data_IF_834567238063
#
_entry.id   IF_834567238063
#
_cell.length_a   1.000
_cell.length_b   1.000
_cell.length_c   1.000
_cell.angle_alpha   90.00
_cell.angle_beta   90.00
_cell.angle_gamma   90.00
#
_symmetry.space_group_name_H-M   'P 1'
#
loop_
_entity.id
_entity.type
_entity.pdbx_description
1 polymer ?
#
# COMPACT_ATOMS: atom_id res chain seq x y z
N UNK A 1 -35.70 -35.88 6.70
CA UNK A 1 -35.24 -36.02 5.38
C UNK A 1 -35.37 -35.02 4.31
N UNK A 2 -34.08 -34.20 4.10
CA UNK A 2 -34.98 -32.94 3.05
C UNK A 2 -33.72 -33.51 2.16
N UNK A 3 -34.23 -33.68 0.73
CA UNK A 3 -33.02 -34.23 -0.43
C UNK A 3 -32.88 -32.56 -0.72
N UNK A 4 -31.21 -31.92 -0.33
CA UNK A 4 -31.51 -30.73 -1.22
C UNK A 4 -30.56 -31.59 -3.03
N UNK A 5 -31.69 -31.01 -3.63
CA UNK A 5 -31.66 -30.90 -5.25
C UNK A 5 -30.55 -29.55 -5.42
N UNK A 6 -28.92 -30.24 -5.59
CA UNK A 6 -28.55 -28.96 -6.40
C UNK A 6 -28.70 -29.29 -7.96
N UNK A 7 -29.44 -27.95 -8.02
CA UNK A 7 -29.52 -27.88 -9.40
C UNK A 7 -28.28 -27.50 -10.33
N UNK A 8 -27.65 -28.50 -10.48
CA UNK A 8 -26.27 -28.30 -11.29
C UNK A 8 -26.79 -27.66 -12.40
N UNK A 9 -26.52 -26.43 -12.60
CA UNK A 9 -26.34 -25.66 -13.86
C UNK A 9 -25.13 -26.02 -14.42
N UNK A 10 -25.65 -26.47 -16.10
CA UNK A 10 -25.02 -26.85 -17.46
C UNK A 10 -24.24 -25.59 -17.94
N UNK A 11 -23.09 -25.60 -17.30
CA UNK A 11 -22.32 -24.42 -18.18
C UNK A 11 -21.02 -24.29 -17.62
N UNK A 12 -20.52 -24.65 -15.87
CA UNK A 12 -19.59 -24.13 -15.35
C UNK A 12 -18.56 -25.12 -15.57
N UNK A 13 -17.52 -24.85 -16.05
CA UNK A 13 -16.42 -25.68 -16.27
C UNK A 13 -15.53 -26.13 -14.88
N UNK A 14 -15.73 -27.34 -14.62
CA UNK A 14 -14.82 -27.46 -13.19
C UNK A 14 -13.27 -27.02 -13.45
N UNK A 15 -13.14 -25.87 -12.73
CA UNK A 15 -11.73 -25.40 -11.82
C UNK A 15 -11.22 -26.31 -10.84
N UNK A 16 -10.44 -27.07 -11.88
CA UNK A 16 -9.81 -28.21 -10.64
C UNK A 16 -9.19 -27.35 -9.55
N UNK A 17 -8.84 -28.86 -8.77
CA UNK A 17 -8.64 -28.05 -7.14
C UNK A 17 -6.99 -27.99 -7.72
N UNK A 18 -6.39 -26.68 -7.82
CA UNK A 18 -5.18 -26.46 -7.84
C UNK A 18 -5.06 -25.27 -8.57
N UNK A 19 -6.31 -24.17 -9.00
CA UNK A 19 -5.75 -23.06 -9.74
C UNK A 19 -6.12 -22.02 -8.18
N UNK A 20 -5.04 -22.14 -7.46
CA UNK A 20 -4.86 -20.32 -6.86
C UNK A 20 -5.18 -19.16 -7.41
N UNK A 21 -6.16 -18.38 -7.54
CA UNK A 21 -7.13 -17.21 -7.66
C UNK A 21 -5.98 -16.74 -8.01
N UNK A 22 -5.65 -16.48 -9.38
CA UNK A 22 -4.68 -15.13 -9.75
C UNK A 22 -4.99 -14.05 -9.64
N UNK A 23 -3.75 -13.56 -8.52
CA UNK A 23 -3.81 -12.54 -7.55
C UNK A 23 -3.71 -11.11 -9.01
N UNK A 24 -4.80 -11.05 -9.82
CA UNK A 24 -4.58 -10.30 -10.60
C UNK A 24 -4.51 -8.89 -9.62
N UNK A 25 -3.12 -8.41 -10.32
CA UNK A 25 -2.81 -7.50 -10.02
C UNK A 25 -3.18 -6.55 -10.63
N UNK A 26 -4.08 -5.51 -9.74
CA UNK A 26 -4.56 -4.16 -10.36
C UNK A 26 -3.81 -2.84 -10.75
N UNK A 27 -3.05 -2.88 -12.30
CA UNK A 27 -2.26 -2.01 -12.71
C UNK A 27 -2.47 -0.56 -12.66
N UNK A 28 -3.50 -0.16 -13.47
CA UNK A 28 -3.99 1.03 -12.67
C UNK A 28 -3.80 1.56 -11.39
N UNK A 29 -4.34 0.79 -10.54
CA UNK A 29 -4.28 1.27 -8.96
C UNK A 29 -2.75 1.62 -8.78
N UNK A 30 -1.72 0.40 -9.14
CA UNK A 30 -0.49 0.50 -8.69
C UNK A 30 0.35 1.80 -9.12
N UNK A 31 -0.17 2.32 -9.94
CA UNK A 31 0.32 3.40 -10.93
C UNK A 31 -0.01 4.62 -9.94
N UNK A 32 -1.25 4.47 -9.84
CA UNK A 32 -2.03 5.92 -9.04
C UNK A 32 -1.66 5.68 -7.84
N UNK A 33 -1.19 4.50 -7.04
CA UNK A 33 -1.20 5.01 -5.26
C UNK A 33 0.73 5.25 -5.74
N UNK A 34 0.82 4.37 -6.58
CA UNK A 34 2.75 4.81 -6.34
C UNK A 34 2.94 6.56 -7.05
N UNK A 35 2.18 6.99 -7.99
CA UNK A 35 2.31 8.08 -8.26
C UNK A 35 1.67 9.37 -7.21
N UNK A 36 0.88 9.18 -6.88
CA UNK A 36 0.43 9.83 -5.55
C UNK A 36 1.38 9.99 -4.09
N UNK A 37 1.44 8.36 -3.83
CA UNK A 37 2.46 8.30 -2.55
C UNK A 37 4.28 9.14 -2.64
N UNK A 38 4.33 9.06 -3.98
CA UNK A 38 5.89 9.36 -4.70
C UNK A 38 4.89 10.88 -4.45
N UNK A 39 4.04 11.69 -4.86
CA UNK A 39 3.89 13.26 -5.06
C UNK A 39 4.24 13.92 -3.83
N UNK A 40 3.11 13.31 -2.80
CA UNK A 40 2.77 13.51 -1.44
C UNK A 40 4.64 13.61 -0.63
N UNK A 41 5.21 12.61 -0.94
CA UNK A 41 6.49 12.41 -0.36
C UNK A 41 7.33 13.65 -0.87
N UNK A 42 7.20 13.86 -2.19
CA UNK A 42 8.16 14.82 -2.89
C UNK A 42 7.90 16.36 -2.31
N UNK A 43 6.33 16.38 -2.53
CA UNK A 43 5.72 17.80 -1.43
C UNK A 43 6.13 18.02 -0.50
N UNK A 44 6.05 17.24 0.62
CA UNK A 44 6.88 17.01 2.01
C UNK A 44 8.24 17.10 2.31
N UNK A 45 8.92 16.75 1.79
CA UNK A 45 10.52 16.99 1.63
C UNK A 45 10.54 18.79 1.14
N UNK A 46 9.95 18.76 0.46
CA UNK A 46 9.93 20.24 -0.52
C UNK A 46 9.56 20.89 0.35
N UNK A 47 8.41 20.66 1.31
CA UNK A 47 8.16 21.73 2.64
C UNK A 47 9.24 21.43 3.64
N UNK A 48 9.38 20.89 3.66
CA UNK A 48 10.81 20.38 5.02
C UNK A 48 11.97 21.28 4.81
N UNK A 49 12.04 21.17 3.43
CA UNK A 49 13.73 22.19 3.15
C UNK A 49 13.29 23.54 2.96
N UNK A 50 11.77 23.89 2.15
CA UNK A 50 11.58 25.41 2.44
C UNK A 50 11.48 25.83 4.06
N UNK A 51 11.36 25.06 4.69
CA UNK A 51 11.31 25.45 6.64
C UNK A 51 12.43 25.63 6.88
N UNK A 52 13.21 26.94 7.57
CA UNK A 52 14.23 26.96 8.29
C UNK A 52 14.58 26.24 9.43
N UNK A 53 14.78 25.01 8.80
CA UNK A 53 15.19 24.21 10.25
C UNK A 53 16.32 23.78 10.22
N UNK A 54 17.04 23.87 11.75
CA UNK A 54 17.94 23.36 11.86
C UNK A 54 18.83 22.34 11.41
N UNK A 55 19.68 21.83 11.32
CA UNK A 55 20.47 20.37 10.99
C UNK A 55 20.70 19.69 12.70
N UNK A 56 20.71 20.23 13.81
CA UNK A 56 20.58 19.56 15.25
C UNK A 56 19.13 18.69 15.31
N UNK A 57 17.88 19.95 14.34
CA UNK A 57 16.86 19.03 14.58
C UNK A 57 16.49 18.04 13.54
N UNK A 58 16.95 17.57 12.66
CA UNK A 58 17.22 16.36 12.02
C UNK A 58 17.77 15.22 12.62
N UNK A 59 18.70 15.76 13.31
CA UNK A 59 19.54 14.83 14.01
C UNK A 59 18.80 14.35 15.26
N UNK A 60 18.00 15.19 16.01
CA UNK A 60 17.12 15.10 16.96
C UNK A 60 16.26 14.23 17.16
N UNK A 61 15.24 14.68 15.77
CA UNK A 61 13.66 13.83 15.27
C UNK A 61 13.52 13.64 14.25
N UNK A 62 14.92 13.18 13.73
CA UNK A 62 14.58 12.55 12.50
C UNK A 62 13.99 11.01 12.35
N UNK A 63 14.52 10.39 13.43
CA UNK A 63 14.02 9.16 13.42
C UNK A 63 12.54 8.84 13.90
N UNK A 64 11.80 10.51 14.40
CA UNK A 64 10.38 10.49 14.44
C UNK A 64 9.83 10.80 13.04
N UNK A 65 10.32 11.63 12.26
CA UNK A 65 9.98 12.91 11.52
C UNK A 65 9.72 11.73 10.46
N UNK A 66 10.07 10.70 10.09
CA UNK A 66 10.16 9.51 9.01
C UNK A 66 9.49 8.83 8.99
N UNK A 67 8.92 8.23 10.32
CA UNK A 67 7.76 7.32 10.17
C UNK A 67 6.81 8.54 10.39
N UNK A 68 6.79 9.25 11.50
CA UNK A 68 5.05 10.19 10.80
C UNK A 68 5.24 10.89 9.30
N UNK A 69 6.11 11.35 9.08
CA UNK A 69 5.95 11.76 7.25
C UNK A 69 5.30 10.44 6.70
N UNK A 70 5.63 9.29 6.56
CA UNK A 70 5.37 8.37 5.67
C UNK A 70 4.11 8.23 6.31
N UNK A 71 3.79 7.69 7.26
CA UNK A 71 2.10 7.24 7.59
C UNK A 71 0.86 8.52 7.00
N UNK A 72 1.58 9.82 7.37
CA UNK A 72 0.77 10.81 6.89
C UNK A 72 0.88 11.11 5.09
N UNK A 73 1.90 10.60 4.56
CA UNK A 73 1.39 10.47 3.04
C UNK A 73 0.77 9.40 2.40
N UNK A 74 0.99 8.48 3.26
CA UNK A 74 0.03 7.25 3.30
C UNK A 74 -1.56 7.40 3.38
N UNK A 75 -1.55 8.01 4.29
CA UNK A 75 -3.36 8.65 4.84
C UNK A 75 -3.66 9.27 3.57
N UNK A 76 -2.99 10.03 3.19
CA UNK A 76 -3.27 11.21 1.89
C UNK A 76 -3.44 10.14 1.12
N UNK A 77 -2.53 9.31 0.34
CA UNK A 77 -2.68 8.58 -0.42
C UNK A 77 -4.18 7.66 -0.38
N UNK A 78 -4.40 6.94 0.86
CA UNK A 78 -5.75 6.49 1.01
C UNK A 78 -7.02 7.13 0.89
N UNK A 79 -7.27 8.23 0.79
CA UNK A 79 -7.95 9.46 1.14
C UNK A 79 -8.14 9.69 -0.67
N UNK A 80 -7.03 10.25 -0.63
CA UNK A 80 -6.94 10.24 -2.61
C UNK A 80 -7.58 9.52 -3.28
N UNK A 81 -7.27 7.76 -3.01
CA UNK A 81 -7.45 6.89 -3.71
C UNK A 81 -8.81 6.16 -3.59
N UNK A 82 -9.76 6.65 -2.30
CA UNK A 82 -10.75 6.09 -1.21
C UNK A 82 -10.43 4.79 -1.23
N UNK A 83 -9.02 4.33 -0.57
CA UNK A 83 -8.72 2.94 0.00
C UNK A 83 -9.29 2.60 1.60
N UNK A 84 -9.38 1.87 2.28
CA UNK A 84 -9.52 1.48 3.34
C UNK A 84 -8.99 2.03 4.12
N UNK A 85 -8.73 2.87 5.42
CA UNK A 85 -7.75 3.07 6.24
C UNK A 85 -6.58 1.81 6.67
N UNK A 86 -7.55 0.66 7.06
CA UNK A 86 -6.66 -0.57 7.75
C UNK A 86 -5.72 -1.44 6.52
N UNK A 87 -6.30 -0.72 5.52
CA UNK A 87 -5.21 -1.43 3.88
C UNK A 87 -4.07 -0.66 4.66
N UNK A 88 -4.35 0.92 4.30
CA UNK A 88 -3.69 2.30 3.78
C UNK A 88 -2.63 1.39 5.20
N UNK A 89 -2.49 1.52 6.28
CA UNK A 89 -1.81 1.48 6.92
C UNK A 89 -0.82 -0.09 7.33
N UNK A 90 -1.47 -0.88 6.78
CA UNK A 90 -0.79 -2.19 6.96
C UNK A 90 0.08 -1.96 5.62
N UNK A 91 -0.07 -1.72 4.54
CA UNK A 91 0.77 -1.04 3.36
C UNK A 91 1.64 -0.01 3.83
N UNK A 92 0.92 0.86 4.82
CA UNK A 92 2.66 1.66 4.71
C UNK A 92 3.34 1.17 6.03
N UNK A 93 2.82 -0.02 6.97
CA UNK A 93 3.97 -0.02 7.87
C UNK A 93 4.81 -1.11 6.88
N UNK A 94 3.98 -2.09 5.98
CA UNK A 94 4.71 -3.31 5.38
C UNK A 94 6.10 -2.63 4.59
N UNK A 95 5.76 -1.03 3.69
CA UNK A 95 6.41 -0.33 2.74
C UNK A 95 7.58 0.33 3.97
N UNK A 96 7.28 0.46 4.65
CA UNK A 96 8.03 1.30 6.05
C UNK A 96 9.55 0.36 6.66
N UNK A 97 8.98 -0.71 6.96
CA UNK A 97 9.53 -1.69 7.30
C UNK A 97 10.65 -2.33 6.03
N UNK A 98 10.20 -2.45 5.09
CA UNK A 98 10.80 -3.28 4.33
C UNK A 98 11.61 -2.12 3.57
N UNK A 99 11.55 -1.03 3.63
CA UNK A 99 12.16 0.58 3.30
C UNK A 99 13.54 0.55 4.19
N UNK A 100 13.18 0.34 5.79
CA UNK A 100 14.07 0.45 6.23
C UNK A 100 15.18 -0.35 6.44
N UNK A 101 14.79 -1.55 6.44
CA UNK A 101 15.56 -3.03 6.14
C UNK A 101 16.39 -2.58 4.71
N UNK A 102 16.01 -2.06 3.64
CA UNK A 102 16.91 -2.03 2.72
C UNK A 102 17.81 -0.67 2.70
N UNK A 103 17.42 0.39 3.39
CA UNK A 103 17.60 1.36 3.56
C UNK A 103 19.03 1.31 4.68
N UNK A 104 19.06 0.81 5.77
CA UNK A 104 20.32 0.00 6.42
C UNK A 104 21.46 -0.70 5.55
N UNK A 105 21.00 -1.18 4.44
CA UNK A 105 22.08 -2.29 3.77
C UNK A 105 22.58 -1.17 2.27
N UNK A 106 21.72 -1.01 1.88
CA UNK A 106 21.79 -0.22 0.66
C UNK A 106 21.70 1.00 0.40
N UNK A 107 21.50 1.66 1.75
CA UNK A 107 21.33 3.47 1.72
C UNK A 107 19.63 3.84 1.56
N UNK A 108 19.66 5.31 1.83
CA UNK A 108 18.29 6.02 1.94
C UNK A 108 17.49 5.47 0.80
N UNK A 109 18.09 6.28 -0.50
CA UNK A 109 17.35 6.35 -1.55
C UNK A 109 16.90 4.72 -2.01
N UNK A 110 17.68 3.75 -2.01
CA UNK A 110 17.33 2.31 -2.34
C UNK A 110 16.42 2.02 -1.56
N UNK A 111 16.41 2.13 0.00
CA UNK A 111 15.09 2.24 0.98
C UNK A 111 13.97 2.55 0.78
N UNK A 112 13.72 4.26 0.36
CA UNK A 112 12.75 4.85 -0.12
C UNK A 112 12.08 4.23 -1.66
N UNK A 113 12.77 3.89 -2.26
CA UNK A 113 12.43 3.02 -3.62
C UNK A 113 11.73 1.75 -3.36
N UNK A 114 11.81 1.07 -2.37
CA UNK A 114 11.46 -0.23 -2.29
C UNK A 114 10.44 -0.03 -1.41
N UNK A 115 10.66 0.95 -0.05
CA UNK A 115 8.90 1.55 0.83
C UNK A 115 7.69 1.85 -0.21
N UNK A 116 7.82 2.50 -1.59
CA UNK A 116 7.28 3.17 -2.59
C UNK A 116 6.72 1.98 -3.17
N UNK A 117 7.26 0.54 -3.71
CA UNK A 117 6.79 -0.21 -4.58
C UNK A 117 6.43 -1.52 -3.31
N UNK A 118 6.07 -1.79 -2.27
CA UNK A 118 6.01 -2.62 -1.32
C UNK A 118 4.68 -1.82 -1.36
N UNK A 119 4.73 -0.38 -0.57
CA UNK A 119 2.98 0.28 -0.77
C UNK A 119 2.21 -0.13 -1.88
N UNK A 120 2.75 0.46 -2.95
CA UNK A 120 1.71 0.40 -4.28
C UNK A 120 1.70 -0.99 -4.63
N UNK A 121 2.58 -2.15 -4.48
CA UNK A 121 1.72 -3.49 -4.41
C UNK A 121 0.65 -3.69 -3.43
N UNK A 122 1.29 -3.69 -2.17
CA UNK A 122 0.08 -3.87 -1.46
C UNK A 122 -1.17 -3.08 -1.39
N UNK A 123 -1.19 -1.86 -2.56
CA UNK A 123 -2.47 -1.35 -2.24
C UNK A 123 -3.25 -1.50 -3.57
N UNK A 124 -2.42 -2.54 -4.71
CA UNK A 124 -2.54 -3.09 -5.82
C UNK A 124 -3.76 -3.86 -5.50
N UNK A 125 -3.33 -5.00 -4.62
CA UNK A 125 -4.00 -6.08 -4.38
C UNK A 125 -5.35 -5.47 -3.69
N UNK A 126 -5.27 -4.70 -3.83
CA UNK A 126 -6.86 -4.14 -3.02
C UNK A 126 -7.46 -4.71 -4.07
N UNK A 127 -9.05 -6.14 -3.68
CA UNK A 127 -10.27 -5.60 -4.43
C UNK A 127 -11.73 -5.29 -3.64
N UNK A 128 -12.07 -3.80 -4.75
CA UNK A 128 -13.14 -3.22 -3.47
C UNK A 128 -14.70 -4.09 -3.65
N UNK A 129 -14.56 -5.04 -4.89
CA UNK A 129 -16.00 -6.00 -5.41
C UNK A 129 -15.94 -7.03 -4.07
N UNK A 130 -14.27 -7.41 -3.17
CA UNK A 130 -14.27 -8.68 -2.74
C UNK A 130 -14.77 -7.83 -1.24
N UNK A 131 -14.35 -6.83 -0.80
CA UNK A 131 -14.56 -6.10 0.23
C UNK A 131 -16.40 -5.78 0.34
N UNK A 132 -16.79 -5.11 -0.89
CA UNK A 132 -18.49 -4.69 -0.91
C UNK A 132 -19.07 -6.52 -0.93
N UNK A 133 -18.44 -7.09 -1.22
CA UNK A 133 -19.60 -8.85 -0.99
C UNK A 133 -19.29 -9.17 0.16
N UNK A 134 -18.23 -8.87 1.27
CA UNK A 134 -17.72 -9.13 2.54
C UNK A 134 -18.49 -8.36 3.48
N UNK A 135 -18.92 -7.38 3.26
CA UNK A 135 -20.15 -6.25 3.70
C UNK A 135 -21.57 -6.86 4.07
N UNK A 136 -21.56 -7.24 2.80
CA UNK A 136 -23.59 -8.00 2.58
C UNK A 136 -23.81 -9.10 3.30
#
# INVERSE_FOLDING_TARGET
MVLYQLSYAPGEKPTGPGSLPSAEMNRPLFWRSLGVQALAITVLFAVLLALPLNRDFFRDWGALIGPVSWAVCSLITARVLSLPLGLALFAALAGGVAGLLVGLVAGHGAGLVVSLLVFAVACAGYDRKRDAAAAA
#
